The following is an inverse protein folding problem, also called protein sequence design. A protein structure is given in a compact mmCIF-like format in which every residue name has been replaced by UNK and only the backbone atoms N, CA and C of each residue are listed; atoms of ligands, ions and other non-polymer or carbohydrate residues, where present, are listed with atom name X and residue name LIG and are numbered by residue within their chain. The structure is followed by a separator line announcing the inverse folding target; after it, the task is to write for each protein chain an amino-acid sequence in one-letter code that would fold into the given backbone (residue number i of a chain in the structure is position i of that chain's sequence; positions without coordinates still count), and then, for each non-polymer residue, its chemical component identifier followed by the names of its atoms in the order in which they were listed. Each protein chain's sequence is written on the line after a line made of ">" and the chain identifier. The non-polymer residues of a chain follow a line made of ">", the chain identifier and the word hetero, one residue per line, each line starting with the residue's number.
data_IF_235358872755
#
_entry.id   IF_235358872755
#
_cell.length_a   1.000
_cell.length_b   1.000
_cell.length_c   1.000
_cell.angle_alpha   90.00
_cell.angle_beta   90.00
_cell.angle_gamma   90.00
#
_symmetry.space_group_name_H-M   'P 1'
#
loop_
_entity.id
_entity.type
_entity.pdbx_description
1 polymer ?
#
# COMPACT_ATOMS: atom_id res chain seq x y z
N UNK A 1 -11.02 -9.96 4.33
CA UNK A 1 -10.17 -9.93 2.74
C UNK A 1 -8.33 -10.20 2.66
N UNK A 2 -7.85 -9.72 3.93
CA UNK A 2 -6.81 -9.76 4.11
C UNK A 2 -5.69 -11.61 3.49
N UNK A 3 -6.33 -12.13 4.17
CA UNK A 3 -5.65 -13.75 4.05
C UNK A 3 -5.61 -13.89 2.63
N UNK A 4 -6.73 -13.78 1.84
CA UNK A 4 -6.41 -14.24 0.41
C UNK A 4 -5.43 -13.64 -0.68
N UNK A 5 -5.79 -12.15 -0.40
CA UNK A 5 -4.50 -11.33 -0.87
C UNK A 5 -3.39 -11.89 -0.23
N UNK A 6 -2.93 -11.52 0.95
CA UNK A 6 -1.68 -12.02 1.35
C UNK A 6 -1.03 -13.56 0.62
N UNK A 7 -2.24 -14.22 0.88
CA UNK A 7 -1.92 -16.11 0.55
C UNK A 7 -1.23 -15.54 -1.20
N UNK A 8 -2.25 -14.82 -1.91
CA UNK A 8 -1.40 -14.65 -3.43
C UNK A 8 -0.24 -14.01 -3.69
N UNK A 9 -0.06 -12.61 -2.61
CA UNK A 9 0.78 -11.88 -3.14
C UNK A 9 2.33 -13.02 -2.36
N UNK A 10 2.60 -13.70 -1.63
CA UNK A 10 3.13 -14.99 -1.47
C UNK A 10 3.80 -15.66 -2.84
N UNK A 11 2.32 -16.08 -3.15
CA UNK A 11 2.55 -17.39 -4.13
C UNK A 11 2.96 -16.86 -5.63
N UNK A 12 3.01 -15.54 -5.96
CA UNK A 12 3.82 -15.11 -6.74
C UNK A 12 4.81 -14.36 -6.44
N UNK A 13 5.18 -14.33 -5.01
CA UNK A 13 6.71 -13.45 -4.49
C UNK A 13 6.46 -12.27 -4.91
N UNK A 14 5.82 -11.57 -5.21
CA UNK A 14 4.96 -10.14 -4.79
C UNK A 14 5.56 -9.19 -4.61
N UNK A 15 6.55 -8.12 -4.38
CA UNK A 15 7.11 -7.27 -2.76
C UNK A 15 6.42 -6.32 -2.73
N UNK A 16 5.79 -5.92 -4.19
CA UNK A 16 4.65 -4.73 -3.86
C UNK A 16 3.30 -5.25 -5.21
N UNK A 17 2.15 -4.45 -4.33
CA UNK A 17 1.15 -5.06 -5.29
C UNK A 17 -0.13 -3.26 -5.10
N UNK A 18 -0.78 -3.11 -6.41
CA UNK A 18 -1.47 -2.16 -6.15
C UNK A 18 -2.74 -3.16 -6.45
N UNK A 19 -4.22 -3.05 -5.37
CA UNK A 19 -5.30 -3.20 -5.27
C UNK A 19 -6.72 -2.24 -5.58
N UNK A 20 -7.28 -2.53 -6.88
CA UNK A 20 -8.47 -1.82 -6.29
C UNK A 20 -9.66 -2.35 -5.54
N UNK A 21 -9.82 -1.76 -4.52
CA UNK A 21 -10.82 -2.41 -3.27
C UNK A 21 -12.45 -1.54 -3.38
N UNK A 22 -13.18 -2.44 -3.37
CA UNK A 22 -14.40 -1.77 -3.87
C UNK A 22 -15.90 -1.43 -3.04
N UNK A 23 -14.92 -1.82 -1.43
CA UNK A 23 -16.18 -1.87 -0.02
C UNK A 23 -15.10 -1.63 1.40
N UNK A 24 -14.27 -0.90 1.35
CA UNK A 24 -13.19 -0.90 2.78
C UNK A 24 -13.49 0.55 2.84
N UNK A 25 -13.89 0.47 4.74
CA UNK A 25 -14.44 2.03 4.99
C UNK A 25 -13.40 2.66 5.95
N UNK A 26 -11.96 2.00 6.24
CA UNK A 26 -11.32 2.72 6.70
C UNK A 26 -9.87 3.41 5.79
N UNK A 27 -9.76 4.46 6.02
CA UNK A 27 -8.51 5.04 5.50
C UNK A 27 -7.48 4.72 6.57
N UNK A 28 -6.66 4.89 5.95
CA UNK A 28 -5.26 4.19 7.00
C UNK A 28 -4.40 3.00 6.73
N UNK A 29 -3.50 2.67 7.69
CA UNK A 29 -2.18 1.70 7.38
C UNK A 29 -3.23 0.45 8.16
N UNK A 30 -3.66 -0.67 7.32
CA UNK A 30 -3.64 -1.67 8.18
C UNK A 30 -2.67 -2.82 8.24
N UNK A 31 -1.99 -2.88 9.60
CA UNK A 31 -1.05 -3.65 10.36
C UNK A 31 -1.70 -5.22 10.79
N UNK A 32 -1.16 -6.05 10.10
CA UNK A 32 -1.97 -7.53 11.23
C UNK A 32 -0.84 -7.80 11.88
N UNK A 33 -0.48 -7.86 13.20
CA UNK A 33 0.19 -8.78 13.76
C UNK A 33 0.23 -9.78 13.25
N UNK A 34 1.47 -10.15 12.44
CA UNK A 34 2.54 -10.98 12.02
C UNK A 34 2.31 -11.63 10.85
N UNK A 35 1.37 -10.14 10.06
CA UNK A 35 0.98 -10.50 8.66
C UNK A 35 2.66 -10.21 7.93
N UNK A 36 3.02 -10.74 6.73
CA UNK A 36 4.31 -10.07 6.01
C UNK A 36 3.67 -9.43 5.59
N UNK A 37 2.67 -8.66 5.32
CA UNK A 37 2.77 -7.54 4.37
C UNK A 37 1.65 -6.38 5.31
N UNK A 38 2.19 -5.67 4.84
CA UNK A 38 1.32 -4.13 5.47
C UNK A 38 0.49 -3.35 4.18
N UNK A 39 -0.43 -3.27 4.43
CA UNK A 39 -1.46 -2.31 3.49
C UNK A 39 -1.72 -1.03 4.04
N UNK A 40 -1.81 -0.37 2.87
CA UNK A 40 -1.72 1.32 2.67
C UNK A 40 -3.02 1.34 2.34
N UNK A 41 -3.90 2.26 2.34
CA UNK A 41 -5.21 2.30 1.79
C UNK A 41 -5.92 4.10 1.86
N UNK A 42 -6.45 4.47 0.67
CA UNK A 42 -6.89 5.71 0.35
C UNK A 42 -7.88 4.99 -0.40
N UNK A 43 -9.10 6.13 -0.08
CA UNK A 43 -10.79 6.34 -0.89
C UNK A 43 -11.14 5.71 -0.25
N UNK A 44 -12.11 6.25 0.81
CA UNK A 44 -13.39 6.56 1.07
C UNK A 44 -13.93 8.18 1.93
N UNK A 45 -14.02 8.60 1.63
CA UNK A 45 -14.99 9.66 2.18
C UNK A 45 -16.53 9.45 2.50
N UNK A 46 -16.39 9.29 3.34
CA UNK A 46 -18.14 8.93 4.02
C UNK A 46 -19.07 9.75 3.18
N UNK A 47 -18.58 11.17 2.59
CA UNK A 47 -19.34 11.23 1.45
C UNK A 47 -19.79 11.25 0.26
N UNK A 48 -19.31 9.76 -0.21
CA UNK A 48 -19.87 8.79 -1.57
C UNK A 48 -18.99 7.53 -1.68
N UNK A 49 -20.24 6.99 -1.28
CA UNK A 49 -19.88 5.45 -1.07
C UNK A 49 -19.62 4.57 -2.13
N UNK A 50 -19.38 5.37 -3.35
CA UNK A 50 -19.58 4.71 -4.88
C UNK A 50 -18.09 4.78 -5.58
N UNK A 51 -17.20 5.40 -4.46
CA UNK A 51 -16.15 5.72 -5.35
C UNK A 51 -14.82 4.73 -4.91
N UNK A 52 -14.29 3.38 -5.69
CA UNK A 52 -13.33 2.45 -4.91
C UNK A 52 -12.24 2.88 -4.65
N UNK A 53 -11.66 2.17 -3.72
CA UNK A 53 -10.31 2.78 -2.75
C UNK A 53 -9.00 2.22 -3.48
N UNK A 54 -8.31 2.81 -3.09
CA UNK A 54 -6.83 2.26 -4.00
C UNK A 54 -6.21 1.87 -2.52
N UNK A 55 -5.70 0.32 -2.25
CA UNK A 55 -4.59 0.00 -1.71
C UNK A 55 -3.38 -0.03 -2.06
N UNK A 56 -2.45 -0.25 -1.20
CA UNK A 56 -0.84 -0.92 -1.86
C UNK A 56 -1.09 -2.24 -0.85
N UNK A 57 -0.05 -3.32 -1.28
CA UNK A 57 0.22 -4.31 -0.07
C UNK A 57 1.67 -4.31 -0.35
N UNK A 58 2.22 -3.91 0.92
CA UNK A 58 3.74 -4.07 0.39
C UNK A 58 4.49 -4.97 1.41
N UNK A 59 4.86 -5.49 1.14
CA UNK A 59 6.43 -6.51 2.27
C UNK A 59 6.89 -5.76 3.24
N UNK A 60 6.99 -6.62 4.38
CA UNK A 60 7.41 -5.68 5.45
C UNK A 60 8.50 -5.48 5.61
N UNK A 61 9.66 -6.10 5.18
CA UNK A 61 11.31 -5.78 5.11
C UNK A 61 11.58 -4.52 3.78
N UNK A 62 10.61 -4.38 3.30
CA UNK A 62 10.72 -3.59 2.10
C UNK A 62 10.43 -2.44 2.77
N UNK A 63 9.35 -1.95 3.87
CA UNK A 63 9.07 -0.52 4.39
C UNK A 63 10.16 -0.37 5.44
N UNK A 64 10.47 -1.51 5.72
CA UNK A 64 12.02 -0.47 6.51
C UNK A 64 13.35 0.07 5.54
N UNK A 65 12.82 -0.25 4.35
CA UNK A 65 14.15 0.51 3.31
C UNK A 65 13.48 1.63 2.69
N UNK A 66 12.03 1.69 2.72
CA UNK A 66 11.43 2.87 1.90
C UNK A 66 12.28 4.36 2.78
N UNK A 67 12.40 5.30 1.81
CA UNK A 67 12.88 7.06 2.37
C UNK A 67 11.85 7.38 3.08
N UNK A 68 10.32 7.21 3.02
CA UNK A 68 8.84 7.27 3.61
C UNK A 68 8.31 6.27 3.60
N UNK A 69 7.54 6.62 4.59
CA UNK A 69 5.88 5.33 4.44
C UNK A 69 5.01 6.20 3.26
N UNK A 70 4.52 5.25 2.13
CA UNK A 70 3.21 5.74 1.62
C UNK A 70 2.48 6.65 2.26
N UNK A 71 2.33 7.92 1.27
CA UNK A 71 1.58 8.62 1.95
C UNK A 71 0.40 9.22 0.52
N UNK A 72 -1.01 9.18 1.42
CA UNK A 72 -1.98 9.75 0.52
C UNK A 72 -2.16 10.97 -0.24
N UNK A 73 -2.41 10.96 -1.19
CA UNK A 73 -2.49 12.30 -2.32
C UNK A 73 -3.70 13.24 -2.30
N UNK A 74 -4.63 11.93 -2.51
CA UNK A 74 -5.67 12.39 -2.41
C UNK A 74 -6.66 11.34 -2.61
N UNK A 75 -8.23 11.50 -2.96
CA UNK A 75 -9.20 10.14 -2.46
C UNK A 75 -8.75 8.95 -3.17
N UNK A 76 -8.16 9.02 -4.16
CA UNK A 76 -7.83 7.79 -5.45
C UNK A 76 -6.06 7.87 -5.53
N UNK A 77 -5.29 8.68 -5.04
CA UNK A 77 -3.66 8.66 -5.51
C UNK A 77 -3.28 8.50 -4.04
N UNK A 78 -1.71 7.40 -4.00
CA UNK A 78 -1.09 7.11 -2.94
C UNK A 78 0.21 7.08 -4.14
N UNK A 79 1.16 7.94 -2.95
CA UNK A 79 2.26 8.26 -3.36
C UNK A 79 3.25 7.06 -2.24
N UNK A 80 4.11 6.55 -3.43
CA UNK A 80 5.15 5.47 -2.92
C UNK A 80 7.05 6.01 -3.32
N UNK A 81 7.32 6.30 -2.59
CA UNK A 81 8.96 6.39 -2.84
C UNK A 81 9.63 5.38 -2.91
N UNK A 82 9.76 4.75 -4.09
CA UNK A 82 11.26 3.88 -4.16
C UNK A 82 12.39 4.21 -3.38
N UNK A 83 13.61 3.45 -3.09
CA UNK A 83 14.79 3.66 -3.13
C UNK A 83 15.53 3.62 -4.22
N UNK A 84 15.89 4.78 -4.59
CA UNK A 84 16.95 4.97 -5.79
C UNK A 84 18.31 4.67 -5.86
N UNK A 85 18.44 3.62 -6.43
CA UNK A 85 19.93 3.24 -6.60
C UNK A 85 20.87 4.00 -7.12
N UNK A 86 20.34 4.83 -7.69
CA UNK A 86 21.00 6.32 -8.91
C UNK A 86 22.28 6.63 -7.59
N UNK A 87 23.66 7.34 -7.87
CA UNK A 87 24.56 7.65 -7.12
C UNK A 87 24.21 9.03 -7.27
N UNK A 88 24.20 9.78 -5.85
CA UNK A 88 23.73 11.07 -5.97
C UNK A 88 25.01 12.22 -6.70
N UNK A 89 24.52 12.35 -7.69
CA UNK A 89 25.60 13.21 -8.25
C UNK A 89 25.20 14.41 -7.88
N UNK A 90 26.04 15.11 -6.94
CA UNK A 90 26.20 16.16 -6.48
C UNK A 90 26.57 17.33 -7.51
N UNK A 91 25.80 18.22 -7.57
CA UNK A 91 26.17 19.67 -8.30
C UNK A 91 26.12 20.57 -6.62
#
# INVERSE_FOLDING_TARGET
>A
MTSIVARELVRYKLDIDALVETQFSEKGQLEELGAIYTFFCCGWTEAKPSDPGVTFAIWNDIIGRLPCLPQDINNRLISLRLPSSAPTLLQ
#
